data_IF_138707698099
#
_entry.id   IF_138707698099
#
_cell.length_a   1.000
_cell.length_b   1.000
_cell.length_c   1.000
_cell.angle_alpha   90.00
_cell.angle_beta   90.00
_cell.angle_gamma   90.00
#
_symmetry.space_group_name_H-M   'P 1'
#
loop_
_entity.id
_entity.type
_entity.pdbx_description
1 polymer ?
#
# COMPACT_ATOMS: atom_id res chain seq x y z
N UNK A 1 2.15 59.51 28.70
CA UNK A 1 1.87 60.21 29.79
C UNK A 1 2.44 58.63 30.42
N UNK A 2 2.96 58.36 31.48
CA UNK A 2 3.83 58.86 32.94
C UNK A 2 3.20 57.92 33.47
N UNK A 3 3.43 56.58 33.95
CA UNK A 3 4.54 56.55 34.75
C UNK A 3 3.73 56.46 36.75
N UNK A 4 4.37 55.35 36.94
CA UNK A 4 3.82 55.80 38.87
C UNK A 4 4.35 54.49 39.37
N UNK A 5 5.90 55.00 39.98
CA UNK A 5 6.66 54.03 40.56
C UNK A 5 6.07 54.41 42.30
N UNK A 6 6.11 53.71 42.95
CA UNK A 6 7.02 53.30 44.48
C UNK A 6 7.26 51.79 44.75
N UNK A 7 8.35 50.95 44.93
CA UNK A 7 9.74 51.45 45.76
C UNK A 7 9.66 51.79 47.18
N UNK A 8 10.18 50.47 47.53
CA UNK A 8 10.61 50.80 48.92
C UNK A 8 11.70 49.21 49.26
N UNK A 9 12.71 48.84 49.90
CA UNK A 9 13.73 49.34 50.34
C UNK A 9 14.85 48.17 50.74
N UNK A 10 15.71 48.92 50.53
CA UNK A 10 17.39 48.25 51.59
C UNK A 10 17.35 47.22 51.46
N UNK A 11 18.75 46.76 50.87
CA UNK A 11 19.89 47.26 51.61
C UNK A 11 20.24 46.11 52.62
N UNK A 12 21.31 44.84 52.84
CA UNK A 12 22.19 44.67 52.72
C UNK A 12 23.11 43.32 52.57
N UNK A 13 24.60 43.89 52.14
CA UNK A 13 25.52 42.91 52.21
C UNK A 13 25.90 41.77 53.52
N UNK A 14 26.31 40.69 53.19
CA UNK A 14 27.11 40.10 54.28
C UNK A 14 27.55 38.89 53.81
N UNK A 15 29.08 38.86 53.40
CA UNK A 15 30.32 37.88 53.14
C UNK A 15 30.19 36.94 54.57
N UNK A 16 30.94 36.16 54.49
CA UNK A 16 31.75 34.89 55.10
C UNK A 16 31.01 33.78 55.30
N UNK A 17 31.57 32.39 55.03
CA UNK A 17 32.18 31.75 55.18
C UNK A 17 32.32 30.47 56.73
N UNK A 18 32.15 29.51 57.26
CA UNK A 18 33.01 28.29 56.30
C UNK A 18 32.35 26.90 56.81
N UNK A 19 32.84 26.23 56.01
CA UNK A 19 32.76 24.37 55.94
C UNK A 19 32.21 23.55 57.10
N UNK A 20 31.28 23.05 57.08
CA UNK A 20 31.19 21.61 57.80
C UNK A 20 30.74 20.49 56.56
N UNK A 21 32.17 19.90 56.73
CA UNK A 21 32.17 18.71 55.64
C UNK A 21 32.19 17.42 56.90
N UNK A 22 30.92 16.73 57.21
CA UNK A 22 30.52 15.93 57.94
C UNK A 22 31.07 14.95 57.50
N UNK A 23 32.23 14.07 57.60
CA UNK A 23 32.57 12.91 57.80
C UNK A 23 31.17 11.94 57.89
N UNK A 24 31.00 11.28 57.05
CA UNK A 24 29.47 9.99 56.82
C UNK A 24 30.22 8.65 57.53
N UNK A 25 30.43 8.32 58.82
CA UNK A 25 30.47 6.73 58.54
C UNK A 25 29.58 5.96 58.98
N UNK A 26 29.84 5.14 58.21
CA UNK A 26 29.31 3.50 57.63
C UNK A 26 29.57 3.06 56.46
N UNK A 27 30.65 3.16 56.37
CA UNK A 27 31.61 1.95 55.24
C UNK A 27 31.30 0.27 55.78
N UNK A 28 30.40 0.27 55.96
CA UNK A 28 29.93 -1.29 56.63
C UNK A 28 28.56 -1.97 56.15
N UNK A 29 27.52 -1.53 55.11
CA UNK A 29 26.73 -1.99 55.01
C UNK A 29 26.67 -3.05 53.68
N UNK A 30 26.60 -4.13 54.26
CA UNK A 30 26.68 -5.32 53.23
C UNK A 30 26.57 -5.59 51.56
N UNK A 31 27.78 -6.13 51.34
CA UNK A 31 27.62 -6.10 49.83
C UNK A 31 26.61 -7.38 49.64
N UNK A 32 25.35 -7.61 49.68
CA UNK A 32 24.72 -8.74 49.39
C UNK A 32 24.69 -8.76 47.59
N UNK A 33 25.61 -9.55 47.59
CA UNK A 33 25.52 -10.07 45.64
C UNK A 33 24.34 -10.48 45.64
N UNK A 34 23.37 -10.53 45.56
CA UNK A 34 22.18 -10.67 44.95
C UNK A 34 22.19 -11.46 43.72
N UNK A 35 22.69 -12.22 43.10
CA UNK A 35 22.66 -13.31 42.00
C UNK A 35 21.53 -12.14 41.19
N UNK A 36 22.01 -11.35 40.39
CA UNK A 36 21.31 -10.97 38.95
C UNK A 36 20.75 -12.18 37.70
N UNK A 37 20.25 -12.91 38.35
CA UNK A 37 19.38 -13.97 37.65
C UNK A 37 19.18 -13.09 35.67
N UNK A 38 20.17 -13.71 35.36
CA UNK A 38 20.07 -13.26 33.59
C UNK A 38 19.01 -13.82 32.93
N UNK A 39 18.07 -13.27 32.76
CA UNK A 39 17.38 -12.88 31.31
C UNK A 39 16.59 -14.23 31.33
N UNK A 40 16.28 -15.15 32.18
CA UNK A 40 15.71 -16.21 31.33
C UNK A 40 13.99 -16.33 31.22
N UNK A 41 13.17 -15.65 31.27
CA UNK A 41 12.02 -15.25 31.72
C UNK A 41 11.96 -14.43 30.82
N UNK A 42 12.04 -14.00 29.63
CA UNK A 42 11.95 -12.32 28.72
C UNK A 42 12.42 -13.03 27.20
N UNK A 43 12.41 -14.10 26.83
CA UNK A 43 12.48 -14.42 26.03
C UNK A 43 11.77 -15.17 24.81
N UNK A 44 10.63 -16.07 25.60
CA UNK A 44 9.65 -16.65 24.25
C UNK A 44 9.05 -15.87 23.61
N UNK A 45 8.40 -14.84 24.78
CA UNK A 45 7.22 -13.83 24.16
C UNK A 45 7.35 -13.14 22.97
N UNK A 46 8.93 -12.62 23.05
CA UNK A 46 8.96 -12.00 21.68
C UNK A 46 9.61 -12.80 20.72
N UNK A 47 9.93 -13.82 20.87
CA UNK A 47 10.08 -14.99 19.66
C UNK A 47 9.13 -15.61 18.94
N UNK A 48 7.99 -15.83 19.90
CA UNK A 48 6.59 -16.12 19.18
C UNK A 48 5.88 -15.40 18.65
N UNK A 49 5.48 -13.78 19.17
CA UNK A 49 5.42 -12.91 19.06
C UNK A 49 5.78 -12.20 17.23
N UNK A 50 7.22 -12.59 17.13
CA UNK A 50 7.71 -11.92 15.59
C UNK A 50 7.56 -12.82 14.66
N UNK A 51 7.07 -14.03 14.93
CA UNK A 51 6.56 -15.15 13.96
C UNK A 51 5.34 -15.11 13.34
N UNK A 52 3.99 -14.30 14.64
CA UNK A 52 3.02 -14.04 14.07
C UNK A 52 2.87 -12.63 13.30
N UNK A 53 3.34 -12.52 13.59
CA UNK A 53 3.66 -10.75 13.25
C UNK A 53 4.13 -11.04 12.30
N UNK A 54 5.04 -11.50 11.72
CA UNK A 54 6.05 -12.10 10.67
C UNK A 54 4.92 -12.82 9.22
N UNK A 55 4.02 -13.58 9.69
CA UNK A 55 2.77 -14.29 8.74
C UNK A 55 1.90 -13.55 8.44
N UNK A 56 1.71 -12.48 9.91
CA UNK A 56 0.19 -11.39 9.38
C UNK A 56 0.56 -10.05 8.31
N UNK A 57 1.96 -9.81 8.56
CA UNK A 57 2.12 -8.97 7.81
C UNK A 57 2.90 -9.48 6.36
N UNK A 58 2.77 -10.76 5.78
CA UNK A 58 3.01 -10.99 4.47
C UNK A 58 1.42 -10.99 4.20
N UNK A 59 0.47 -11.97 5.22
CA UNK A 59 -1.38 -11.61 4.16
C UNK A 59 -1.59 -10.32 4.14
N UNK A 60 -1.31 -9.74 5.05
CA UNK A 60 -1.55 -7.90 4.99
C UNK A 60 -0.86 -7.69 3.37
N UNK A 61 0.36 -7.69 3.12
CA UNK A 61 0.75 -7.46 1.85
C UNK A 61 -0.10 -7.71 0.53
N UNK A 62 0.32 -8.76 0.57
CA UNK A 62 -0.74 -9.66 -0.69
C UNK A 62 -2.38 -9.47 -0.53
N UNK A 63 -2.87 -8.76 0.22
CA UNK A 63 -4.21 -8.65 0.69
C UNK A 63 -3.90 -7.43 -0.59
N UNK A 64 -3.41 -6.54 0.44
CA UNK A 64 -3.26 -5.00 -0.23
C UNK A 64 -2.67 -5.02 -1.85
N UNK A 65 -2.37 -5.63 -2.27
CA UNK A 65 -1.65 -6.03 -3.51
C UNK A 65 -2.89 -6.53 -4.46
N UNK A 66 -3.66 -7.32 -4.04
CA UNK A 66 -4.43 -8.36 -4.53
C UNK A 66 -5.61 -7.55 -4.65
N UNK A 67 -6.36 -7.03 -3.77
CA UNK A 67 -7.43 -6.51 -3.43
C UNK A 67 -7.84 -5.63 -4.67
N UNK A 68 -7.78 -4.63 -5.14
CA UNK A 68 -7.98 -3.82 -5.83
C UNK A 68 -7.87 -4.57 -7.40
N UNK A 69 -7.18 -5.35 -7.68
CA UNK A 69 -7.99 -6.05 -9.16
C UNK A 69 -8.55 -6.91 -8.94
N UNK A 70 -9.27 -7.58 -8.03
CA UNK A 70 -9.96 -8.49 -7.36
C UNK A 70 -11.46 -7.52 -7.33
N UNK A 71 -11.19 -6.31 -6.71
CA UNK A 71 -12.45 -6.01 -6.77
C UNK A 71 -12.90 -5.16 -8.02
N UNK A 72 -11.82 -4.83 -8.24
CA UNK A 72 -12.24 -4.83 -10.37
C UNK A 72 -13.37 -5.23 -10.89
N UNK A 73 -12.18 -6.88 -10.83
CA UNK A 73 -12.63 -7.63 -11.92
C UNK A 73 -14.26 -8.46 -11.21
N UNK A 74 -14.62 -8.12 -10.11
CA UNK A 74 -15.61 -8.62 -9.23
C UNK A 74 -16.76 -7.73 -9.48
N UNK A 75 -16.66 -6.22 -9.73
CA UNK A 75 -17.33 -4.96 -9.82
C UNK A 75 -17.94 -5.09 -11.36
N UNK A 76 -16.89 -5.01 -12.22
CA UNK A 76 -16.85 -4.42 -13.90
C UNK A 76 -17.57 -5.77 -14.34
N UNK A 77 -16.85 -7.22 -13.54
CA UNK A 77 -17.10 -8.59 -14.34
C UNK A 77 -18.23 -8.77 -13.92
N UNK A 78 -19.39 -8.08 -13.05
CA UNK A 78 -20.67 -8.64 -12.61
C UNK A 78 -21.48 -8.41 -13.70
N UNK A 79 -21.91 -7.48 -14.57
CA UNK A 79 -22.96 -7.43 -15.35
C UNK A 79 -22.06 -7.44 -16.85
N UNK A 80 -21.13 -7.67 -16.84
CA UNK A 80 -20.17 -7.45 -18.70
C UNK A 80 -21.03 -7.94 -19.63
N UNK A 81 -22.05 -8.21 -19.82
CA UNK A 81 -22.70 -9.21 -20.59
C UNK A 81 -23.89 -8.28 -20.95
N UNK A 82 -24.21 -7.70 -19.63
CA UNK A 82 -25.88 -7.82 -20.41
C UNK A 82 -25.88 -6.46 -20.80
N UNK A 83 -25.01 -4.96 -20.30
CA UNK A 83 -25.24 -4.27 -20.97
C UNK A 83 -24.97 -4.34 -22.70
N UNK A 84 -25.94 -3.47 -23.51
CA UNK A 84 -25.59 -3.46 -24.98
C UNK A 84 -24.42 -3.27 -25.53
N UNK A 85 -23.85 -3.73 -26.90
CA UNK A 85 -22.55 -3.11 -27.41
C UNK A 85 -22.68 -1.70 -27.54
N UNK A 86 -21.68 -0.76 -27.18
CA UNK A 86 -21.61 0.21 -27.51
C UNK A 86 -21.59 0.55 -29.13
N UNK A 87 -20.83 1.69 -29.78
CA UNK A 87 -20.96 1.60 -31.27
C UNK A 87 -19.17 1.67 -32.19
N UNK A 88 -18.45 1.84 -31.00
CA UNK A 88 -17.05 1.23 -30.98
C UNK A 88 -16.84 -0.26 -30.66
N UNK A 89 -18.05 -1.00 -30.01
CA UNK A 89 -17.51 -2.25 -29.33
C UNK A 89 -18.36 -2.80 -30.77
N UNK A 90 -19.51 -2.37 -31.35
CA UNK A 90 -19.85 -3.16 -32.40
C UNK A 90 -19.29 -2.95 -33.45
N UNK A 91 -18.18 -1.56 -33.96
CA UNK A 91 -17.59 -1.99 -35.05
C UNK A 91 -16.63 -2.32 -34.77
N UNK A 92 -15.93 -2.99 -33.77
CA UNK A 92 -14.51 -3.75 -33.28
C UNK A 92 -15.43 -4.94 -33.81
N UNK A 93 -16.61 -5.68 -33.33
CA UNK A 93 -17.02 -7.32 -33.57
C UNK A 93 -17.27 -6.90 -35.03
N UNK A 94 -17.59 -6.17 -35.91
CA UNK A 94 -18.09 -5.89 -37.21
C UNK A 94 -16.26 -6.10 -38.31
N UNK A 95 -15.66 -5.40 -37.23
CA UNK A 95 -14.26 -5.74 -37.94
C UNK A 95 -13.54 -6.76 -37.66
N UNK A 96 -13.71 -7.32 -36.40
CA UNK A 96 -13.05 -8.82 -36.23
C UNK A 96 -13.91 -9.99 -36.77
N UNK A 97 -15.08 -9.74 -37.83
CA UNK A 97 -15.93 -10.92 -38.31
C UNK A 97 -15.49 -10.78 -39.90
N UNK A 98 -14.80 -9.19 -40.11
CA UNK A 98 -13.82 -9.45 -41.82
C UNK A 98 -12.99 -10.20 -41.62
N UNK A 99 -11.91 -10.37 -42.64
CA UNK A 99 -11.37 -11.86 -43.12
C UNK A 99 -9.78 -10.94 -42.84
N UNK A 100 -9.09 -11.85 -41.89
CA UNK A 100 -7.63 -11.35 -41.97
C UNK A 100 -6.80 -10.59 -42.81
N UNK A 101 -6.81 -10.96 -44.43
CA UNK A 101 -6.51 -10.07 -45.27
C UNK A 101 -7.23 -8.69 -45.58
N UNK A 102 -8.31 -8.59 -45.51
CA UNK A 102 -9.12 -7.26 -45.04
C UNK A 102 -9.30 -6.61 -44.63
N UNK A 103 -8.82 -6.76 -43.00
CA UNK A 103 -8.17 -5.92 -41.66
C UNK A 103 -6.85 -5.49 -42.51
N UNK A 104 -6.15 -6.61 -42.75
CA UNK A 104 -4.60 -5.96 -43.02
C UNK A 104 -4.56 -5.39 -44.45
N UNK A 105 -5.81 -5.11 -45.17
CA UNK A 105 -5.67 -4.55 -46.91
C UNK A 105 -6.48 -2.82 -46.17
N UNK A 106 -6.56 -2.72 -44.94
CA UNK A 106 -6.90 -0.98 -44.32
C UNK A 106 -5.89 -0.72 -43.92
N UNK A 107 -4.43 -1.31 -43.46
CA UNK A 107 -3.21 -0.48 -43.58
C UNK A 107 -3.08 1.00 -44.21
N UNK A 108 -3.48 1.00 -45.42
CA UNK A 108 -3.54 2.45 -46.13
C UNK A 108 -4.22 3.44 -45.25
N UNK A 109 -5.42 3.23 -45.02
CA UNK A 109 -6.62 4.06 -44.23
C UNK A 109 -6.33 3.89 -42.90
N UNK A 110 -6.18 3.00 -42.28
CA UNK A 110 -6.41 2.95 -40.84
C UNK A 110 -5.49 2.66 -40.25
N UNK A 111 -4.70 3.00 -38.95
CA UNK A 111 -3.24 3.33 -38.00
C UNK A 111 -3.09 1.91 -38.38
N UNK A 112 -1.51 1.76 -38.31
CA UNK A 112 -0.75 0.19 -37.81
C UNK A 112 -1.76 -0.16 -36.38
N UNK A 113 -1.78 0.29 -35.50
CA UNK A 113 -2.04 0.29 -34.10
C UNK A 113 -3.65 -0.69 -33.82
N UNK A 114 -4.34 0.40 -34.94
CA UNK A 114 -5.78 -0.24 -35.04
C UNK A 114 -5.88 -1.14 -35.61
N UNK A 115 -5.23 -2.04 -37.16
CA UNK A 115 -5.03 -3.12 -37.01
C UNK A 115 -4.53 -4.22 -36.27
N UNK A 116 -3.18 -4.14 -35.70
CA UNK A 116 -2.55 -4.92 -34.71
C UNK A 116 -3.69 -5.04 -33.66
N UNK A 117 -4.56 -4.08 -32.97
CA UNK A 117 -6.32 -4.19 -32.54
C UNK A 117 -7.30 -5.58 -32.91
N UNK A 118 -7.34 -4.85 -34.46
CA UNK A 118 -8.48 -5.75 -35.28
C UNK A 118 -7.72 -7.78 -35.23
N UNK A 119 -6.51 -7.60 -35.30
CA UNK A 119 -6.07 -8.87 -35.35
C UNK A 119 -5.85 -9.65 -34.21
N UNK A 120 -5.94 -8.85 -33.13
CA UNK A 120 -5.46 -9.09 -31.38
C UNK A 120 -7.47 -9.75 -31.01
N UNK A 121 -8.17 -8.98 -31.64
CA UNK A 121 -9.91 -9.33 -31.46
C UNK A 121 -9.92 -10.10 -32.09
N UNK A 122 -10.00 -10.23 -33.77
CA UNK A 122 -10.10 -11.78 -34.16
C UNK A 122 -9.64 -13.34 -34.13
N UNK A 123 -8.41 -13.34 -33.17
CA UNK A 123 -8.31 -14.55 -32.40
C UNK A 123 -8.87 -14.29 -30.81
N UNK A 124 -9.44 -13.28 -30.74
CA UNK A 124 -9.90 -13.27 -29.22
C UNK A 124 -11.73 -13.91 -29.55
N UNK A 125 -12.21 -13.26 -30.48
CA UNK A 125 -13.35 -13.65 -31.17
C UNK A 125 -13.61 -15.12 -31.45
N UNK A 126 -12.12 -16.02 -32.09
CA UNK A 126 -12.43 -16.78 -32.41
C UNK A 126 -11.95 -18.05 -31.36
N UNK A 127 -11.84 -17.53 -30.19
CA UNK A 127 -11.68 -18.68 -28.92
C UNK A 127 -12.70 -18.38 -27.95
N UNK A 128 -13.73 -17.13 -27.94
CA UNK A 128 -14.07 -16.64 -26.95
C UNK A 128 -15.76 -16.41 -27.45
N UNK A 129 -16.01 -16.35 -28.71
CA UNK A 129 -17.04 -16.38 -29.64
C UNK A 129 -17.18 -15.00 -29.91
N UNK A 130 -18.54 -14.36 -30.04
CA UNK A 130 -19.40 -13.42 -30.54
C UNK A 130 -19.49 -12.47 -29.91
N UNK A 131 -19.66 -12.82 -27.69
CA UNK A 131 -20.34 -12.03 -27.06
C UNK A 131 -19.80 -10.85 -26.62
N UNK A 132 -20.82 -10.01 -26.32
CA UNK A 132 -20.29 -8.87 -25.10
C UNK A 132 -19.74 -8.74 -24.35
N UNK A 133 -19.08 -10.27 -23.62
CA UNK A 133 -18.54 -10.73 -22.48
C UNK A 133 -16.56 -10.79 -23.29
N UNK A 134 -17.17 -11.31 -24.55
CA UNK A 134 -15.56 -11.59 -25.30
C UNK A 134 -15.28 -10.60 -25.18
N UNK A 135 -15.94 -9.80 -25.64
CA UNK A 135 -15.16 -8.55 -26.35
C UNK A 135 -14.68 -7.31 -25.33
N UNK A 136 -15.13 -7.48 -24.35
CA UNK A 136 -14.33 -6.93 -22.55
C UNK A 136 -13.79 -7.64 -22.10
N UNK A 137 -13.96 -8.73 -21.59
CA UNK A 137 -12.36 -9.50 -21.42
C UNK A 137 -11.19 -9.42 -21.26
N UNK A 138 -10.59 -9.04 -22.61
CA UNK A 138 -9.33 -8.46 -22.44
C UNK A 138 -8.89 -7.22 -21.97
N UNK A 139 -9.77 -6.26 -21.53
CA UNK A 139 -9.49 -5.03 -20.81
C UNK A 139 -10.14 -5.11 -19.57
N UNK A 140 -11.03 -6.11 -19.41
CA UNK A 140 -11.00 -6.16 -17.95
C UNK A 140 -9.90 -7.00 -16.89
N UNK A 141 -9.48 -8.03 -17.81
CA UNK A 141 -8.05 -9.00 -18.04
C UNK A 141 -6.82 -7.54 -17.47
N UNK A 142 -6.57 -6.81 -18.36
CA UNK A 142 -5.39 -5.73 -18.68
C UNK A 142 -5.34 -4.97 -17.54
N UNK A 143 -7.28 -4.31 -17.15
CA UNK A 143 -7.19 -3.39 -15.61
C UNK A 143 -6.71 -4.38 -14.35
N UNK A 144 -7.37 -5.83 -14.00
CA UNK A 144 -7.42 -6.14 -13.04
C UNK A 144 -5.27 -6.23 -12.47
N UNK A 145 -4.75 -6.44 -13.72
CA UNK A 145 -3.07 -6.72 -13.69
C UNK A 145 -2.65 -5.22 -13.87
N UNK A 146 -3.21 -4.18 -14.48
CA UNK A 146 -2.99 -3.20 -13.76
C UNK A 146 -3.33 -2.30 -12.55
N UNK A 147 -4.18 -3.09 -11.86
CA UNK A 147 -4.28 -2.35 -10.56
C UNK A 147 -3.36 -3.18 -9.19
N UNK A 148 -3.27 -4.07 -10.18
CA UNK A 148 -2.33 -5.11 -9.07
C UNK A 148 -0.79 -4.84 -9.07
N UNK A 149 -0.28 -4.13 -10.41
CA UNK A 149 0.90 -4.06 -10.74
C UNK A 149 1.53 -2.91 -10.31
#
# INVERSE_FOLDING_TARGET
MSQGRHAGRDGRTGEGMPGDVREVPGADAGYDSGMVRPGLARRGSTQQQSHRHQRQGRFATWAALLLPGIVLLLVDGYDLGRVSLWRDEAYTLDAAHRSLPKVLAMLPTTDAVNNLYYVFMHVVIMLLGTSAVALRLPSLLAMAVAAVA
#
